data_IF_019285731590
#
_entry.id   IF_019285731590
#
_cell.length_a   1.000
_cell.length_b   1.000
_cell.length_c   1.000
_cell.angle_alpha   90.00
_cell.angle_beta   90.00
_cell.angle_gamma   90.00
#
_symmetry.space_group_name_H-M   'P 1'
#
loop_
_entity.id
_entity.type
_entity.pdbx_description
1 polymer ?
#
# COMPACT_ATOMS: atom_id res chain seq x y z
N UNK A 1 -19.90 2.43 -8.46
CA UNK A 1 -19.77 1.24 -8.68
C UNK A 1 -19.40 -0.19 -7.88
N UNK A 2 -18.00 0.09 -7.20
CA UNK A 2 -17.13 -1.08 -6.50
C UNK A 2 -17.87 -1.43 -5.56
N UNK A 3 -18.15 -0.23 -4.85
CA UNK A 3 -18.85 -1.14 -3.45
C UNK A 3 -19.66 -1.29 -2.99
N UNK A 4 -21.04 -0.93 -4.36
CA UNK A 4 -22.41 -1.80 -4.62
C UNK A 4 -21.86 -2.90 -5.25
N UNK A 5 -21.20 -3.20 -6.33
CA UNK A 5 -20.39 -4.69 -6.49
C UNK A 5 -20.37 -5.55 -5.31
N UNK A 6 -19.38 -5.09 -4.70
CA UNK A 6 -19.12 -5.59 -3.44
C UNK A 6 -20.14 -6.21 -2.22
N UNK A 7 -21.31 -5.24 -2.22
CA UNK A 7 -22.50 -5.70 -1.12
C UNK A 7 -23.65 -6.08 -1.75
N UNK A 8 -24.21 -5.65 -3.17
CA UNK A 8 -25.29 -6.04 -3.25
C UNK A 8 -24.77 -7.16 -4.69
N UNK A 9 -23.89 -7.77 -5.05
CA UNK A 9 -23.62 -9.02 -6.27
C UNK A 9 -22.52 -10.15 -5.35
N UNK A 10 -21.61 -9.63 -4.97
CA UNK A 10 -20.46 -10.68 -3.63
C UNK A 10 -21.70 -10.95 -2.71
N UNK A 11 -22.38 -10.22 -1.88
CA UNK A 11 -22.80 -9.97 -0.99
C UNK A 11 -22.19 -10.22 0.54
N UNK A 12 -20.89 -9.29 0.45
CA UNK A 12 -19.46 -9.23 0.83
C UNK A 12 -20.10 -9.17 2.59
N UNK A 13 -20.75 -10.60 3.31
CA UNK A 13 -19.83 -10.71 4.49
C UNK A 13 -18.61 -10.41 4.44
N UNK A 14 -19.01 -9.35 5.54
CA UNK A 14 -17.50 -9.07 6.70
C UNK A 14 -17.61 -10.26 7.80
N UNK A 15 -16.72 -11.24 6.94
CA UNK A 15 -16.61 -12.73 7.67
C UNK A 15 -15.26 -11.99 8.56
N UNK A 16 -15.52 -11.91 9.73
CA UNK A 16 -13.79 -11.62 10.45
C UNK A 16 -12.77 -12.86 9.98
N UNK A 17 -11.60 -12.65 9.25
CA UNK A 17 -11.20 -13.14 9.50
C UNK A 17 -10.52 -14.21 10.08
N UNK A 18 -10.36 -16.00 9.80
CA UNK A 18 -9.66 -16.72 10.77
C UNK A 18 -8.89 -16.33 11.67
N UNK A 19 -8.87 -16.52 13.22
CA UNK A 19 -7.93 -15.75 14.16
C UNK A 19 -6.98 -15.37 13.49
N UNK A 20 -6.59 -14.11 13.19
CA UNK A 20 -5.24 -13.54 12.63
C UNK A 20 -4.11 -13.84 14.01
N UNK A 21 -3.43 -14.24 12.87
CA UNK A 21 -1.78 -14.11 13.61
C UNK A 21 -1.17 -13.00 13.50
N UNK A 22 -1.54 -12.08 14.41
CA UNK A 22 -1.06 -10.57 14.49
C UNK A 22 0.28 -10.31 15.18
N UNK A 23 0.94 -11.64 15.06
CA UNK A 23 2.24 -11.37 16.18
C UNK A 23 3.37 -11.67 14.99
N UNK A 24 2.69 -12.49 14.17
CA UNK A 24 3.10 -13.00 12.47
C UNK A 24 3.24 -11.88 11.58
N UNK A 25 2.09 -11.07 11.82
CA UNK A 25 2.14 -9.83 10.57
C UNK A 25 2.61 -9.06 11.22
N UNK A 26 2.60 -8.78 12.77
CA UNK A 26 3.68 -7.86 12.66
C UNK A 26 5.22 -7.49 12.55
N UNK A 27 5.88 -9.05 12.75
CA UNK A 27 7.24 -9.42 12.73
C UNK A 27 7.08 -9.50 11.22
N UNK A 28 6.15 -9.70 10.32
CA UNK A 28 6.95 -9.98 8.59
C UNK A 28 6.67 -8.20 8.22
N UNK A 29 5.91 -7.93 8.57
CA UNK A 29 5.74 -6.33 8.30
C UNK A 29 6.40 -5.13 8.70
N UNK A 30 7.52 -5.48 10.35
CA UNK A 30 8.66 -4.84 10.59
C UNK A 30 9.43 -5.13 10.14
N UNK A 31 9.75 -6.41 9.15
CA UNK A 31 11.36 -7.07 8.60
C UNK A 31 11.07 -6.07 7.30
N UNK A 32 10.21 -6.03 6.59
CA UNK A 32 9.80 -5.42 5.59
C UNK A 32 10.56 -3.73 5.46
N UNK A 33 9.35 -3.56 6.51
CA UNK A 33 9.47 -1.76 6.73
C UNK A 33 10.92 -1.30 7.13
N UNK A 34 11.93 -2.62 7.29
CA UNK A 34 13.34 -2.31 8.09
C UNK A 34 13.67 -2.16 6.74
N UNK A 35 13.72 -2.97 5.97
CA UNK A 35 14.68 -3.03 4.50
C UNK A 35 14.14 -1.56 3.50
N UNK A 36 12.85 -1.83 4.04
CA UNK A 36 12.37 -0.24 3.18
C UNK A 36 12.65 1.06 3.89
N UNK A 37 12.85 1.23 5.04
CA UNK A 37 13.66 1.96 5.78
C UNK A 37 15.09 2.26 5.31
N UNK A 38 15.73 1.34 5.08
CA UNK A 38 17.26 1.39 4.97
C UNK A 38 17.60 1.97 3.37
N UNK A 39 16.70 1.40 2.41
CA UNK A 39 16.82 1.39 1.19
C UNK A 39 16.22 3.04 0.75
N UNK A 40 15.11 3.38 1.64
CA UNK A 40 14.54 5.12 1.50
C UNK A 40 15.43 5.81 1.84
N UNK A 41 15.86 6.15 3.09
CA UNK A 41 16.91 6.46 3.72
C UNK A 41 18.10 6.88 3.08
N UNK A 42 18.90 5.96 2.95
CA UNK A 42 19.73 5.80 1.77
C UNK A 42 19.54 6.54 0.51
N UNK A 43 18.53 6.39 0.02
CA UNK A 43 18.02 6.82 -1.53
C UNK A 43 18.18 8.43 -1.24
N UNK A 44 17.04 8.61 -0.27
CA UNK A 44 16.75 10.11 -0.03
C UNK A 44 18.22 10.88 0.20
N UNK A 45 18.70 10.44 1.04
CA UNK A 45 20.63 11.01 1.26
C UNK A 45 20.87 11.23 0.67
N UNK A 46 21.20 10.01 -0.73
CA UNK A 46 21.89 10.64 -1.83
C UNK A 46 21.92 11.26 -2.76
N UNK A 47 20.26 11.94 -2.93
CA UNK A 47 19.61 11.98 -4.18
C UNK A 47 18.85 13.15 -3.39
N UNK A 48 18.35 13.18 -2.37
CA UNK A 48 17.38 14.54 -2.02
C UNK A 48 17.46 15.31 -0.87
N UNK A 49 18.86 15.21 -0.33
CA UNK A 49 18.66 15.17 1.30
C UNK A 49 18.15 16.23 1.80
N UNK A 50 18.01 17.19 1.15
CA UNK A 50 17.30 18.28 1.86
C UNK A 50 15.80 18.15 1.87
N UNK A 51 15.72 16.84 1.41
CA UNK A 51 14.09 16.77 1.95
C UNK A 51 13.89 15.35 2.83
N UNK A 52 14.94 14.80 3.68
CA UNK A 52 15.36 14.15 4.74
C UNK A 52 14.60 14.70 5.62
N UNK A 53 13.89 13.61 6.10
CA UNK A 53 12.74 14.00 7.01
C UNK A 53 12.11 15.53 7.42
N UNK A 54 12.10 16.42 6.16
CA UNK A 54 11.89 17.96 6.27
C UNK A 54 10.16 18.08 7.21
N UNK A 55 9.34 17.48 6.85
CA UNK A 55 8.51 17.47 7.03
C UNK A 55 8.11 17.40 8.24
N UNK A 56 8.92 16.59 8.83
CA UNK A 56 8.38 16.03 10.41
C UNK A 56 9.25 16.92 11.12
N UNK A 57 10.21 17.59 11.26
CA UNK A 57 11.45 18.68 11.70
C UNK A 57 9.99 20.42 11.64
N UNK A 58 10.07 20.51 10.42
CA UNK A 58 9.53 21.48 9.91
C UNK A 58 7.88 21.78 10.09
N UNK A 59 7.34 20.85 9.68
CA UNK A 59 5.25 20.58 9.69
C UNK A 59 5.04 19.72 10.01
N UNK A 60 5.10 19.14 11.60
CA UNK A 60 4.99 17.69 12.00
C UNK A 60 3.17 18.20 12.27
N UNK A 61 2.60 19.57 12.30
CA UNK A 61 0.93 19.18 12.10
C UNK A 61 0.77 18.73 10.74
N UNK A 62 1.27 19.19 9.87
CA UNK A 62 0.63 18.70 8.60
C UNK A 62 0.97 17.61 8.57
N UNK A 63 2.48 16.95 8.70
CA UNK A 63 2.63 15.43 8.64
C UNK A 63 1.59 14.88 9.28
N UNK A 64 1.02 14.83 10.54
CA UNK A 64 -0.24 14.06 11.23
C UNK A 64 -1.19 14.09 10.21
N UNK A 65 -1.26 15.13 10.19
CA UNK A 65 -2.77 15.18 9.29
C UNK A 65 -3.02 14.42 8.01
N UNK A 66 -1.80 14.40 7.59
CA UNK A 66 -1.37 13.45 5.83
C UNK A 66 -1.13 12.26 6.44
N UNK A 67 -0.73 11.80 7.41
CA UNK A 67 -0.80 10.05 7.88
C UNK A 67 -2.19 9.74 8.27
N UNK A 68 -3.06 10.22 8.97
CA UNK A 68 -4.39 9.84 9.16
C UNK A 68 -5.19 10.11 7.78
N UNK A 69 -5.24 11.08 6.68
CA UNK A 69 -6.01 10.83 5.66
C UNK A 69 -5.54 10.62 4.83
N UNK A 70 -4.19 10.17 4.64
CA UNK A 70 -3.69 9.02 3.53
C UNK A 70 -4.11 7.72 3.67
N UNK A 71 -3.60 7.13 5.02
CA UNK A 71 -4.24 6.12 5.66
C UNK A 71 -5.67 5.31 5.84
N UNK A 72 -6.64 6.73 5.76
CA UNK A 72 -8.05 6.41 5.88
C UNK A 72 -8.58 6.54 4.35
N UNK A 73 -8.40 7.37 3.82
CA UNK A 73 -9.09 8.08 2.66
C UNK A 73 -8.42 7.90 0.98
N UNK A 74 -7.08 7.33 1.36
CA UNK A 74 -6.18 6.79 0.06
C UNK A 74 -6.11 5.26 0.41
N UNK A 75 -5.80 4.72 1.50
CA UNK A 75 -5.09 3.56 1.33
C UNK A 75 -6.33 2.52 1.46
N UNK A 76 -6.70 2.98 2.53
CA UNK A 76 -7.88 1.97 2.69
C UNK A 76 -8.76 2.04 1.37
N UNK A 77 -9.47 2.86 0.23
CA UNK A 77 -9.97 2.50 -0.64
C UNK A 77 -9.50 2.03 -1.69
N UNK A 78 -7.49 2.32 -2.14
CA UNK A 78 -7.16 1.25 -3.39
C UNK A 78 -7.17 -0.25 -2.39
N UNK A 79 -6.85 -0.81 -1.46
CA UNK A 79 -7.03 -2.19 -1.15
C UNK A 79 -8.12 -2.49 -1.19
N UNK A 80 -9.03 -1.70 -1.35
CA UNK A 80 -10.37 -2.72 -1.02
C UNK A 80 -10.59 -2.44 -2.67
N UNK A 81 -10.43 -2.11 -3.81
CA UNK A 81 -10.25 -1.39 -5.11
C UNK A 81 -9.63 -2.95 -5.48
N UNK A 82 -8.32 -2.69 -5.39
CA UNK A 82 -7.19 -3.71 -5.89
C UNK A 82 -7.20 -5.13 -5.14
N UNK A 83 -7.02 -5.58 -4.03
CA UNK A 83 -6.93 -6.69 -3.14
C UNK A 83 -8.48 -7.54 -3.58
N UNK A 84 -9.46 -6.62 -2.60
CA UNK A 84 -10.73 -7.56 -2.66
C UNK A 84 -11.49 -7.56 -3.17
N UNK A 85 -11.66 -6.12 -4.29
CA UNK A 85 -12.89 -6.51 -5.46
C UNK A 85 -11.88 -7.22 -6.34
N UNK A 86 -10.63 -6.73 -6.83
CA UNK A 86 -9.75 -7.69 -8.21
C UNK A 86 -10.11 -8.56 -8.15
N UNK A 87 -9.36 -9.63 -6.55
CA UNK A 87 -9.44 -11.01 -6.54
C UNK A 87 -10.28 -11.37 -6.26
N UNK A 88 -11.44 -11.08 -5.46
CA UNK A 88 -12.87 -11.53 -6.59
C UNK A 88 -12.95 -12.24 -7.03
N UNK A 89 -13.10 -10.68 -8.08
CA UNK A 89 -13.71 -10.26 -9.73
C UNK A 89 -13.24 -11.50 -10.55
N UNK A 90 -11.62 -11.31 -10.34
CA UNK A 90 -10.99 -11.68 -11.78
C UNK A 90 -10.08 -12.72 -11.78
N UNK A 91 -10.19 -13.62 -9.99
CA UNK A 91 -9.50 -15.04 -9.75
C UNK A 91 -9.76 -15.87 -10.97
N UNK A 92 -11.42 -16.16 -11.24
CA UNK A 92 -11.59 -17.15 -12.10
C UNK A 92 -11.20 -16.92 -13.38
N UNK A 93 -10.26 -15.76 -13.88
CA UNK A 93 -9.65 -15.58 -15.04
C UNK A 93 -8.41 -16.29 -14.90
N UNK A 94 -7.62 -16.46 -14.09
CA UNK A 94 -6.73 -17.00 -14.05
C UNK A 94 -6.04 -18.33 -13.32
N UNK A 95 -5.53 -19.30 -13.86
CA UNK A 95 -5.37 -20.61 -13.55
C UNK A 95 -3.75 -20.65 -12.44
N UNK A 96 -3.48 -19.46 -11.92
CA UNK A 96 -2.28 -19.76 -11.11
C UNK A 96 -2.26 -18.36 -10.17
N UNK A 97 -2.01 -18.53 -9.34
CA UNK A 97 -2.24 -17.31 -7.79
C UNK A 97 -1.07 -16.62 -8.12
N UNK A 98 0.01 -16.95 -9.02
CA UNK A 98 1.30 -16.35 -9.23
C UNK A 98 0.93 -14.94 -10.54
N UNK A 99 0.20 -15.75 -11.13
CA UNK A 99 -0.49 -14.82 -12.14
C UNK A 99 -1.15 -13.83 -11.82
N UNK A 100 -2.29 -13.96 -10.93
CA UNK A 100 -2.88 -13.22 -10.45
C UNK A 100 -2.14 -12.38 -9.60
N UNK A 101 -1.74 -12.50 -8.94
CA UNK A 101 -0.40 -11.29 -8.15
C UNK A 101 -0.15 -10.83 -9.14
N UNK A 102 0.61 -11.45 -9.74
CA UNK A 102 1.36 -10.22 -10.86
C UNK A 102 0.64 -9.65 -11.82
N UNK A 103 -0.36 -9.85 -12.27
CA UNK A 103 -1.25 -8.70 -13.14
C UNK A 103 -2.28 -8.01 -12.09
N UNK A 104 -2.06 -8.19 -10.93
CA UNK A 104 -2.63 -7.46 -9.82
C UNK A 104 -1.59 -6.36 -9.36
N UNK A 105 -0.31 -6.51 -9.29
CA UNK A 105 0.29 -5.63 -8.74
C UNK A 105 1.07 -4.53 -10.30
N UNK A 106 0.77 -4.75 -11.65
CA UNK A 106 1.00 -4.27 -13.00
C UNK A 106 -0.31 -3.28 -12.81
N UNK A 107 -1.53 -3.42 -12.61
CA UNK A 107 -2.43 -2.35 -12.41
C UNK A 107 -2.58 -1.63 -11.65
N UNK A 108 -2.03 -2.10 -10.00
CA UNK A 108 -2.09 -1.44 -9.10
C UNK A 108 -0.93 0.01 -9.47
N UNK A 109 0.25 -0.74 -9.94
CA UNK A 109 1.39 0.28 -10.20
C UNK A 109 1.12 1.21 -11.68
N UNK A 110 0.29 0.90 -12.75
CA UNK A 110 -0.48 1.55 -13.38
C UNK A 110 -1.38 2.43 -13.19
N UNK A 111 -1.78 2.45 -11.89
CA UNK A 111 -2.64 3.32 -11.37
C UNK A 111 -2.02 5.05 -11.10
N UNK A 112 -0.65 4.57 -10.70
CA UNK A 112 0.45 5.54 -10.12
C UNK A 112 1.15 6.49 -11.18
N UNK A 113 0.54 5.96 -12.62
CA UNK A 113 1.20 6.42 -13.92
C UNK A 113 1.36 7.81 -14.05
N UNK A 114 0.22 8.75 -13.00
CA UNK A 114 0.03 9.98 -12.97
C UNK A 114 0.83 11.10 -12.12
N UNK A 115 1.86 10.12 -11.41
CA UNK A 115 3.12 10.83 -11.04
C UNK A 115 4.30 11.06 -11.60
N UNK A 116 4.73 10.57 -12.72
CA UNK A 116 5.16 10.86 -13.77
C UNK A 116 6.37 10.13 -13.68
N UNK A 117 6.62 9.27 -12.59
CA UNK A 117 8.03 9.12 -11.95
C UNK A 117 8.39 7.46 -11.83
N UNK A 118 9.05 7.53 -12.58
CA UNK A 118 9.81 6.19 -12.79
C UNK A 118 9.91 4.92 -11.18
N UNK A 119 10.67 5.76 -10.64
CA UNK A 119 10.67 5.28 -9.25
C UNK A 119 9.85 4.68 -8.36
N UNK A 120 8.42 6.12 -8.32
CA UNK A 120 6.94 5.23 -7.82
C UNK A 120 6.63 4.45 -8.82
N UNK A 121 6.56 4.19 -9.90
CA UNK A 121 5.76 2.99 -10.84
C UNK A 121 7.01 1.72 -10.08
N UNK A 122 8.23 1.88 -10.31
CA UNK A 122 8.94 0.71 -9.57
C UNK A 122 8.45 -0.03 -7.93
N UNK A 123 8.05 1.83 -7.35
CA UNK A 123 7.95 1.46 -5.38
C UNK A 123 6.82 0.74 -5.43
N UNK A 124 5.47 1.20 -6.46
CA UNK A 124 4.17 0.34 -6.38
C UNK A 124 4.01 -0.47 -6.83
N UNK A 125 4.83 -0.94 -8.23
CA UNK A 125 4.60 -2.28 -8.67
C UNK A 125 5.33 -3.49 -7.57
N UNK A 126 6.41 -3.11 -6.76
CA UNK A 126 7.21 -3.87 -5.61
C UNK A 126 5.96 -4.29 -4.58
N UNK A 127 5.64 -2.87 -4.02
CA UNK A 127 4.61 -2.84 -3.35
C UNK A 127 3.29 -3.51 -3.24
N UNK A 128 2.68 -3.82 -5.10
CA UNK A 128 1.79 -4.14 -5.15
C UNK A 128 2.24 -5.60 -4.82
N UNK A 129 3.06 -6.23 -5.33
CA UNK A 129 3.53 -7.79 -5.04
C UNK A 129 3.08 -8.05 -3.82
N UNK A 130 3.97 -7.27 -3.09
CA UNK A 130 3.96 -7.84 -1.46
C UNK A 130 2.65 -7.62 -0.60
N UNK A 131 2.04 -6.34 -0.91
CA UNK A 131 0.26 -6.49 -0.51
C UNK A 131 -0.32 -7.38 -1.15
N UNK A 132 -0.34 -7.76 -2.64
CA UNK A 132 -1.08 -9.19 -3.06
C UNK A 132 -1.28 -10.02 -2.25
N UNK A 133 0.45 -10.52 -2.01
CA UNK A 133 0.78 -11.86 -1.27
C UNK A 133 0.30 -11.36 0.41
N UNK A 134 0.35 -10.83 1.22
CA UNK A 134 -0.14 -10.74 2.35
C UNK A 134 -1.74 -10.62 2.21
N UNK A 135 -2.63 -10.18 1.26
CA UNK A 135 -4.17 -10.21 0.92
C UNK A 135 -4.22 -11.91 0.95
N UNK A 136 -3.51 -12.44 -0.08
CA UNK A 136 -3.59 -13.35 -0.41
C UNK A 136 -3.14 -15.03 0.54
N UNK A 137 -2.77 -14.41 1.86
CA UNK A 137 -2.19 -15.20 2.35
C UNK A 137 -3.11 -14.91 3.78
N UNK A 138 -3.24 -13.48 4.28
CA UNK A 138 -4.32 -13.33 5.27
C UNK A 138 -5.85 -13.13 5.26
N UNK A 139 -6.26 -12.96 3.62
CA UNK A 139 -7.85 -12.38 3.41
C UNK A 139 -8.35 -11.78 3.98
N UNK A 140 -7.47 -10.30 4.43
CA UNK A 140 -8.01 -9.67 5.34
C UNK A 140 -7.65 -8.07 4.66
N UNK A 141 -8.88 -7.34 4.18
CA UNK A 141 -8.27 -6.04 3.59
C UNK A 141 -7.66 -4.90 4.63
N UNK A 142 -8.19 -5.17 5.88
CA UNK A 142 -7.56 -4.60 7.27
C UNK A 142 -6.09 -4.33 7.04
N UNK A 143 -5.78 -6.19 7.19
CA UNK A 143 -3.88 -6.42 7.49
C UNK A 143 -3.19 -5.78 6.33
N UNK A 144 -4.04 -5.92 5.18
CA UNK A 144 -3.48 -5.34 4.34
C UNK A 144 -3.16 -3.95 4.02
N UNK A 145 -4.19 -2.88 4.84
CA UNK A 145 -4.37 -1.68 4.36
C UNK A 145 -3.43 -1.45 5.91
N UNK A 146 -3.44 -1.27 6.91
CA UNK A 146 -2.64 -1.32 7.85
C UNK A 146 -0.93 -1.26 7.64
N UNK A 147 -0.53 -2.74 6.25
CA UNK A 147 0.66 -2.62 6.19
C UNK A 147 1.02 -1.64 4.91
N UNK A 148 0.48 -1.64 4.00
CA UNK A 148 0.17 -0.57 3.32
C UNK A 148 0.24 0.80 3.86
N UNK A 149 -0.21 1.41 4.87
CA UNK A 149 -0.42 2.31 5.73
C UNK A 149 0.91 2.70 6.02
N UNK A 150 1.24 1.71 6.81
CA UNK A 150 2.90 1.72 7.42
C UNK A 150 3.54 2.34 6.50
N UNK A 151 4.28 1.45 5.65
CA UNK A 151 5.04 1.99 4.36
C UNK A 151 4.86 2.97 3.64
N UNK A 152 3.54 3.46 3.05
CA UNK A 152 3.18 4.60 2.57
C UNK A 152 3.77 6.20 3.64
N UNK A 153 3.15 6.19 5.07
CA UNK A 153 3.57 6.66 5.50
C UNK A 153 4.87 6.98 6.06
N UNK A 154 5.89 5.82 5.55
CA UNK A 154 7.14 5.82 5.94
C UNK A 154 8.21 6.78 4.79
N UNK A 155 7.08 6.18 3.86
CA UNK A 155 7.88 6.55 2.42
C UNK A 155 7.66 8.62 2.62
N UNK A 156 6.74 8.98 2.97
CA UNK A 156 6.18 10.01 3.27
C UNK A 156 7.06 10.95 4.45
N UNK A 157 7.47 10.28 5.34
CA UNK A 157 8.21 10.55 6.95
C UNK A 157 9.59 10.87 6.52
N UNK A 158 9.83 10.11 5.49
CA UNK A 158 11.25 10.05 4.90
C UNK A 158 11.70 11.13 4.21
N UNK A 159 10.78 11.79 3.64
CA UNK A 159 11.32 12.71 2.83
C UNK A 159 10.50 12.59 1.04
N UNK A 160 9.94 10.92 0.64
CA UNK A 160 9.85 11.12 -0.70
C UNK A 160 8.37 11.70 -0.98
N UNK A 161 7.52 12.83 -0.04
CA UNK A 161 6.72 13.24 -0.18
C UNK A 161 6.00 13.79 -1.75
N UNK A 162 6.85 14.49 -1.96
CA UNK A 162 6.79 15.70 -3.23
C UNK A 162 6.39 14.07 -4.71
N UNK A 163 7.62 12.81 -5.23
CA UNK A 163 7.43 12.40 -5.77
C UNK A 163 5.95 11.13 -5.53
N UNK A 164 5.15 11.38 -4.32
CA UNK A 164 4.39 10.66 -4.23
C UNK A 164 3.36 11.47 -4.34
N UNK A 165 3.26 12.67 -4.48
CA UNK A 165 2.41 13.75 -4.59
C UNK A 165 1.46 14.60 -3.09
N UNK A 166 2.26 13.82 -2.25
CA UNK A 166 1.63 14.56 -1.25
C UNK A 166 2.26 16.31 -1.19
N UNK A 167 0.91 17.08 -0.60
CA UNK A 167 1.85 18.43 -0.46
C UNK A 167 2.88 18.81 0.40
N UNK A 168 3.24 19.96 0.11
CA UNK A 168 4.57 20.55 1.01
C UNK A 168 4.71 21.87 1.51
#
# INVERSE_FOLDING_TARGET
YVVFYLLRIEKLKFRLASPLDWKRFWKRTFIKLLALAVLSVVYVFLFDKDNLFEIVLNKPKLWMVILLVYSLLSVYPQELVYRTFFFSRYKTLFSSKTQLVFINAIVFALAHLFFRNALVLVLTFLGGIIFALTFLKTKSTLLVSIEHAIYGCWLFTVGMGNMLGFPH
#
